data_IF_607445771496
#
_entry.id   IF_607445771496
#
_cell.length_a   1.000
_cell.length_b   1.000
_cell.length_c   1.000
_cell.angle_alpha   90.00
_cell.angle_beta   90.00
_cell.angle_gamma   90.00
#
_symmetry.space_group_name_H-M   'P 1'
#
loop_
_entity.id
_entity.type
_entity.pdbx_description
1 polymer ?
#
# COMPACT_ATOMS: atom_id res chain seq x y z
N UNK A 1 13.93 6.63 6.73
CA UNK A 1 12.59 6.28 6.30
C UNK A 1 12.07 5.42 5.82
N UNK A 2 11.18 4.83 5.54
CA UNK A 2 10.68 3.67 5.36
C UNK A 2 9.71 3.91 4.27
N UNK A 3 9.81 2.50 3.43
CA UNK A 3 8.52 2.41 2.84
C UNK A 3 7.95 1.19 2.46
N UNK A 4 6.24 0.75 2.29
CA UNK A 4 5.70 -0.36 2.62
C UNK A 4 4.65 -0.30 1.42
N UNK A 5 4.54 -1.51 0.63
CA UNK A 5 3.44 -2.03 -0.15
C UNK A 5 2.46 -3.06 0.67
N UNK A 6 1.08 -2.47 0.44
CA UNK A 6 -0.08 -3.18 0.56
C UNK A 6 -0.90 -3.87 -0.64
N UNK A 7 -0.47 -4.95 -1.07
CA UNK A 7 -0.99 -5.92 -2.33
C UNK A 7 -1.67 -6.95 -2.12
N UNK A 8 -2.38 -7.30 -3.23
CA UNK A 8 -3.13 -8.63 -2.92
C UNK A 8 -1.94 -10.04 -4.00
N UNK A 9 -1.10 -9.32 -4.69
CA UNK A 9 -0.17 -9.99 -5.96
C UNK A 9 1.00 -10.20 -4.94
N UNK A 10 1.43 -11.50 -4.73
CA UNK A 10 2.80 -11.93 -4.11
C UNK A 10 3.99 -11.56 -4.75
N UNK A 11 3.89 -11.44 -6.45
CA UNK A 11 5.07 -11.36 -6.96
C UNK A 11 5.12 -9.82 -6.54
N UNK A 12 4.89 -9.04 -6.31
CA UNK A 12 4.64 -7.56 -6.44
C UNK A 12 5.64 -7.63 -4.78
N UNK A 13 5.12 -8.53 -3.79
CA UNK A 13 5.68 -8.14 -2.81
C UNK A 13 7.26 -8.97 -2.61
N UNK A 14 7.42 -10.16 -3.64
CA UNK A 14 9.07 -10.56 -3.87
C UNK A 14 9.80 -9.28 -4.56
N UNK A 15 9.15 -8.51 -5.80
CA UNK A 15 9.52 -7.73 -6.30
C UNK A 15 10.48 -6.78 -5.22
N UNK A 16 9.34 -5.88 -4.45
CA UNK A 16 9.86 -4.70 -3.98
C UNK A 16 10.40 -4.90 -2.63
N UNK A 17 10.43 -6.56 -2.58
CA UNK A 17 11.32 -6.92 -1.18
C UNK A 17 13.08 -7.12 -1.67
N UNK A 18 13.63 -6.83 -2.89
CA UNK A 18 14.34 -7.02 -3.58
C UNK A 18 14.83 -5.96 -3.61
N UNK A 19 14.20 -4.41 -3.42
CA UNK A 19 15.04 -3.40 -3.28
C UNK A 19 14.52 -2.79 -1.54
N UNK A 20 14.98 -3.51 -0.47
CA UNK A 20 14.27 -3.68 0.64
C UNK A 20 13.01 -2.73 1.15
N UNK A 21 11.81 -2.47 0.66
CA UNK A 21 10.80 -2.19 0.53
C UNK A 21 9.77 -3.71 1.38
N UNK A 22 9.52 -3.09 2.32
CA UNK A 22 8.31 -4.28 2.93
C UNK A 22 7.19 -4.46 1.93
N UNK A 23 6.89 -5.39 2.38
CA UNK A 23 5.29 -5.88 1.43
C UNK A 23 4.51 -6.68 2.28
N UNK A 24 3.39 -6.39 2.67
CA UNK A 24 2.31 -6.96 2.89
C UNK A 24 1.23 -7.56 2.19
N UNK A 25 0.86 -8.81 2.18
CA UNK A 25 0.20 -9.24 1.58
C UNK A 25 -1.76 -9.03 1.78
N UNK A 26 -2.48 -8.89 1.28
CA UNK A 26 -3.62 -8.26 1.68
C UNK A 26 -4.60 -9.09 0.77
N UNK A 27 -5.67 -10.10 1.05
CA UNK A 27 -6.22 -10.48 0.56
C UNK A 27 -7.89 -10.13 0.50
N UNK A 28 -7.78 -9.41 1.39
CA UNK A 28 -9.65 -8.82 1.77
C UNK A 28 -9.96 -7.96 2.01
N UNK A 29 -10.52 -7.35 1.92
CA UNK A 29 -10.99 -5.36 2.45
C UNK A 29 -10.38 -5.62 4.16
N UNK A 30 -10.90 -6.23 4.79
CA UNK A 30 -10.34 -6.52 6.38
C UNK A 30 -9.27 -6.33 6.63
N UNK A 31 -8.69 -7.27 5.85
CA UNK A 31 -7.35 -7.39 5.94
C UNK A 31 -6.16 -6.06 5.49
N UNK A 32 -7.05 -5.76 4.44
CA UNK A 32 -6.09 -4.15 3.87
C UNK A 32 -6.39 -2.83 4.68
N UNK A 33 -7.71 -2.61 4.87
CA UNK A 33 -8.31 -1.91 6.07
C UNK A 33 -7.10 -1.61 7.55
N UNK A 34 -7.14 -2.93 8.38
CA UNK A 34 -6.34 -3.75 9.33
C UNK A 34 -4.88 -2.80 8.87
N UNK A 35 -3.81 -3.18 8.13
CA UNK A 35 -3.07 -3.24 7.45
C UNK A 35 -2.72 -1.41 7.34
N UNK A 36 -3.86 -0.72 6.76
CA UNK A 36 -3.71 0.41 6.33
C UNK A 36 -3.49 1.45 7.69
N UNK A 37 -4.81 1.14 8.74
CA UNK A 37 -4.65 1.89 9.71
C UNK A 37 -2.98 1.51 10.63
N UNK A 38 -2.76 0.52 10.48
CA UNK A 38 -1.32 -0.17 11.04
C UNK A 38 -0.36 1.21 10.42
N UNK A 39 -0.23 1.30 9.13
CA UNK A 39 0.57 1.50 8.39
C UNK A 39 0.60 3.14 8.95
N UNK A 40 -0.70 3.61 8.79
CA UNK A 40 -0.99 5.23 9.42
C UNK A 40 -0.14 5.17 10.87
N UNK A 41 -0.02 4.73 11.74
CA UNK A 41 0.23 5.05 12.93
C UNK A 41 1.83 4.55 13.02
N UNK A 42 2.68 4.29 11.89
CA UNK A 42 4.32 4.34 11.74
C UNK A 42 4.88 5.55 11.68
N UNK A 43 4.98 6.28 12.88
CA UNK A 43 5.94 7.40 12.73
C UNK A 43 7.28 7.32 11.24
N UNK A 44 7.71 6.30 11.47
CA UNK A 44 8.63 5.99 10.74
C UNK A 44 8.61 5.38 8.85
N UNK A 45 7.27 5.37 8.97
CA UNK A 45 6.95 5.24 7.54
C UNK A 45 6.47 6.45 6.69
N UNK A 46 7.47 6.51 5.72
CA UNK A 46 7.16 7.85 4.84
C UNK A 46 6.32 7.36 3.61
N UNK A 47 6.17 6.25 3.12
CA UNK A 47 5.63 6.40 1.57
C UNK A 47 4.71 4.79 1.88
N UNK A 48 3.42 4.88 1.35
CA UNK A 48 2.71 3.41 1.02
C UNK A 48 2.46 3.31 0.21
N UNK A 49 2.79 2.36 -0.48
CA UNK A 49 2.41 1.84 -1.76
C UNK A 49 0.89 1.58 -2.05
N UNK A 50 0.04 1.22 -2.64
CA UNK A 50 -0.79 0.14 -2.72
C UNK A 50 -0.90 -0.16 -4.32
N UNK A 51 -1.52 -1.46 -3.99
CA UNK A 51 -2.30 -1.45 -5.69
C UNK A 51 -3.22 -0.98 -6.23
N UNK A 52 -3.55 -0.73 -7.67
CA UNK A 52 -5.21 -0.50 -7.80
C UNK A 52 -5.95 -0.95 -6.62
N UNK A 53 -6.04 -2.36 -7.13
CA UNK A 53 -7.43 -3.56 -6.63
C UNK A 53 -7.40 -3.18 -4.69
N UNK A 54 -6.46 -2.85 -4.01
CA UNK A 54 -6.18 -2.56 -2.69
C UNK A 54 -6.43 -0.97 -2.94
N UNK A 55 -6.30 -0.08 -3.04
CA UNK A 55 -6.54 1.28 -3.45
C UNK A 55 -7.92 1.15 -3.60
N UNK A 56 -8.68 0.27 -4.31
CA UNK A 56 -10.40 0.39 -4.94
C UNK A 56 -10.95 0.02 -3.84
N UNK A 57 -10.25 -0.89 -2.87
CA UNK A 57 -11.08 -1.28 -1.51
C UNK A 57 -11.20 -0.29 -0.58
N UNK A 58 -9.87 0.44 -0.30
CA UNK A 58 -9.52 1.28 0.81
C UNK A 58 -9.94 2.78 0.07
N UNK A 59 -11.04 3.09 -0.77
CA UNK A 59 -11.30 4.01 -1.73
C UNK A 59 -11.39 5.42 -0.17
N UNK A 60 -12.02 5.08 0.46
CA UNK A 60 -12.79 5.79 1.48
C UNK A 60 -11.65 6.61 2.48
N UNK A 61 -10.97 5.27 2.73
CA UNK A 61 -9.85 5.59 3.65
C UNK A 61 -8.49 6.19 3.54
N UNK A 62 -8.31 5.83 2.00
CA UNK A 62 -7.05 6.74 0.89
C UNK A 62 -7.44 8.15 0.71
N UNK A 63 -8.57 8.21 0.66
CA UNK A 63 -9.04 10.02 0.68
C UNK A 63 -8.83 10.51 1.35
N UNK A 64 -9.71 10.40 2.36
CA UNK A 64 -9.78 10.67 3.99
C UNK A 64 -8.14 10.72 4.07
N UNK A 65 -7.32 9.94 4.06
CA UNK A 65 -5.48 10.29 4.23
C UNK A 65 -5.45 11.28 3.55
N UNK A 66 -5.46 11.48 2.22
CA UNK A 66 -4.73 12.89 1.17
C UNK A 66 -5.35 13.63 1.78
N UNK A 67 -6.49 13.94 2.14
CA UNK A 67 -7.38 15.31 2.51
C UNK A 67 -6.83 15.55 3.60
N UNK A 68 -6.37 14.81 4.57
CA UNK A 68 -5.85 15.67 5.66
C UNK A 68 -4.04 15.86 5.60
N UNK A 69 -3.79 15.30 4.78
CA UNK A 69 -2.31 15.56 4.34
C UNK A 69 -1.66 14.93 5.02
N UNK A 70 -1.27 14.53 5.90
CA UNK A 70 -1.13 13.60 6.66
C UNK A 70 0.41 12.12 6.06
N UNK A 71 1.02 12.64 6.95
CA UNK A 71 2.28 11.05 6.49
C UNK A 71 1.33 9.52 6.75
N UNK A 72 1.69 8.57 6.29
CA UNK A 72 2.91 8.38 4.80
C UNK A 72 2.36 9.30 3.69
N UNK A 73 2.79 9.37 2.70
CA UNK A 73 2.82 9.51 1.58
C UNK A 73 2.04 8.38 0.65
N UNK A 74 1.27 8.48 0.34
CA UNK A 74 -0.05 7.16 -0.19
C UNK A 74 0.41 7.51 -2.13
N UNK A 75 1.06 6.44 -2.56
CA UNK A 75 1.23 6.28 -4.06
C UNK A 75 0.25 4.75 -4.60
N UNK A 76 -0.41 5.38 -5.30
CA UNK A 76 -1.29 3.86 -6.15
C UNK A 76 -0.50 3.40 -7.72
N UNK A 77 -0.60 2.39 -7.48
CA UNK A 77 0.35 1.69 -8.42
C UNK A 77 -0.33 0.31 -8.99
N UNK A 78 -0.43 0.21 -10.50
CA UNK A 78 -1.29 -1.09 -11.20
C UNK A 78 -0.37 -2.12 -10.61
N UNK A 79 -0.91 -3.42 -10.77
CA UNK A 79 -0.33 -4.88 -10.74
C UNK A 79 0.59 -5.22 -12.17
N UNK A 80 0.99 -5.88 -11.52
CA UNK A 80 2.71 -6.50 -11.90
C UNK A 80 2.32 -6.49 -13.40
N UNK A 81 1.09 -7.49 -14.02
CA UNK A 81 0.69 -7.21 -15.17
C UNK A 81 0.56 -6.19 -15.75
N UNK A 82 -0.19 -5.51 -15.40
CA UNK A 82 -0.39 -4.15 -15.93
C UNK A 82 0.44 -3.24 -16.25
N UNK A 83 1.82 -3.07 -15.79
CA UNK A 83 2.81 -2.64 -15.59
C UNK A 83 3.83 -3.09 -17.07
N UNK A 84 3.57 -4.45 -16.78
CA UNK A 84 4.60 -4.81 -18.27
C UNK A 84 3.78 -4.82 -19.56
N UNK A 85 2.33 -4.90 -19.65
CA UNK A 85 1.74 -5.15 -20.81
C UNK A 85 1.85 -3.53 -21.87
#
# INVERSE_FOLDING_TARGET
MKARILTNDPSLIVMFRLGSIEGILTQTYEMAQKEFYESRKDDNLAVLILTKTVADWLYKEVREHKESESMPLIVVIDGWLEVIC
#
